data_IF_580375923494
#
_entry.id   IF_580375923494
#
_cell.length_a   1.000
_cell.length_b   1.000
_cell.length_c   1.000
_cell.angle_alpha   90.00
_cell.angle_beta   90.00
_cell.angle_gamma   90.00
#
_symmetry.space_group_name_H-M   'P 1'
#
loop_
_entity.id
_entity.type
_entity.pdbx_description
1 polymer ?
#
# COMPACT_ATOMS: atom_id res chain seq x y z
N UNK A 1 28.98 -17.79 -6.51
CA UNK A 1 28.13 -16.72 -6.32
C UNK A 1 27.48 -16.91 -5.16
N UNK A 2 27.20 -16.30 -3.92
CA UNK A 2 26.42 -16.54 -2.30
C UNK A 2 25.48 -17.03 -2.54
N UNK A 3 25.36 -17.62 -1.91
CA UNK A 3 23.27 -18.38 -2.22
C UNK A 3 22.72 -17.70 -1.53
N UNK A 4 22.85 -16.73 -0.63
CA UNK A 4 22.14 -15.56 0.30
C UNK A 4 21.62 -14.53 -0.94
N UNK A 5 23.08 -14.29 -1.57
CA UNK A 5 22.73 -13.72 -2.47
C UNK A 5 22.06 -13.74 -3.68
N UNK A 6 21.79 -14.88 -3.72
CA UNK A 6 20.88 -15.62 -5.16
C UNK A 6 19.21 -15.32 -4.33
N UNK A 7 18.82 -15.80 -3.48
CA UNK A 7 18.00 -15.15 -2.41
C UNK A 7 17.38 -14.24 -2.27
N UNK A 8 18.48 -13.39 -2.27
CA UNK A 8 17.65 -12.11 -2.08
C UNK A 8 17.09 -11.38 -3.79
N UNK A 9 17.98 -11.74 -5.02
CA UNK A 9 18.00 -11.80 -5.69
C UNK A 9 16.60 -12.19 -6.83
N UNK A 10 16.34 -13.44 -6.00
CA UNK A 10 14.87 -13.83 -6.41
C UNK A 10 13.79 -13.20 -5.44
N UNK A 11 14.10 -12.64 -4.44
CA UNK A 11 12.86 -11.85 -3.30
C UNK A 11 12.99 -10.86 -4.68
N UNK A 12 13.95 -10.15 -4.68
CA UNK A 12 13.73 -8.82 -4.97
C UNK A 12 12.75 -8.80 -6.61
N UNK A 13 13.18 -9.80 -7.55
CA UNK A 13 12.37 -10.04 -8.82
C UNK A 13 11.10 -10.47 -8.49
N UNK A 14 10.78 -11.17 -7.76
CA UNK A 14 9.23 -11.53 -7.16
C UNK A 14 8.39 -10.52 -6.65
N UNK A 15 9.20 -9.39 -5.87
CA UNK A 15 8.87 -8.19 -5.41
C UNK A 15 8.82 -7.55 -6.88
N UNK A 16 9.40 -7.31 -7.74
CA UNK A 16 8.80 -6.51 -9.18
C UNK A 16 7.80 -7.20 -9.53
N UNK A 17 7.80 -7.91 -9.84
CA UNK A 17 6.93 -8.97 -10.57
C UNK A 17 5.14 -8.27 -10.11
N UNK A 18 5.65 -8.48 -8.37
CA UNK A 18 4.21 -8.36 -7.98
C UNK A 18 3.57 -6.55 -8.14
N UNK A 19 4.50 -5.75 -7.92
CA UNK A 19 4.37 -4.42 -8.10
C UNK A 19 3.75 -3.94 -9.65
N UNK A 20 4.97 -5.20 -10.54
CA UNK A 20 3.90 -4.47 -12.32
C UNK A 20 2.37 -5.06 -11.95
N UNK A 21 2.41 -6.27 -11.76
CA UNK A 21 0.61 -6.94 -11.60
C UNK A 21 0.37 -6.25 -10.90
N UNK A 22 0.40 -5.53 -9.91
CA UNK A 22 -0.64 -4.44 -9.24
C UNK A 22 -0.64 -3.03 -9.82
N UNK A 23 0.33 -3.04 -10.78
CA UNK A 23 0.23 -1.31 -11.06
C UNK A 23 -0.94 -1.42 -12.54
N UNK A 24 -0.65 -2.64 -13.13
CA UNK A 24 -1.22 -3.30 -14.58
C UNK A 24 -2.82 -3.64 -14.06
N UNK A 25 -3.11 -4.22 -12.79
CA UNK A 25 -4.28 -4.51 -12.46
C UNK A 25 -5.48 -3.35 -12.83
N UNK A 26 -6.61 -4.16 -12.96
CA UNK A 26 -7.80 -3.07 -13.54
C UNK A 26 -9.10 -3.30 -12.44
N UNK A 27 -8.43 -3.69 -11.62
CA UNK A 27 -9.03 -4.03 -10.14
C UNK A 27 -8.23 -2.09 -9.49
N UNK A 28 -9.74 -1.54 -8.82
CA UNK A 28 -9.18 -0.13 -8.35
C UNK A 28 -8.54 -0.59 -7.04
N UNK A 29 -9.16 -1.86 -6.06
CA UNK A 29 -8.20 -2.17 -4.58
C UNK A 29 -7.08 -2.66 -4.88
N UNK A 30 -6.51 -3.10 -6.07
CA UNK A 30 -4.94 -3.35 -6.11
C UNK A 30 -4.21 -2.38 -6.88
N UNK A 31 -4.88 -1.28 -7.47
CA UNK A 31 -4.12 0.33 -7.75
C UNK A 31 -4.41 0.96 -6.38
N UNK A 32 -4.84 0.97 -5.32
CA UNK A 32 -4.67 1.92 -4.09
C UNK A 32 -3.66 1.25 -3.10
N UNK A 33 -3.53 -0.77 -3.19
CA UNK A 33 -3.02 -0.70 -2.31
C UNK A 33 -1.49 -0.89 -2.88
N UNK A 34 -1.33 -0.42 -4.36
CA UNK A 34 0.28 -0.44 -4.79
C UNK A 34 0.33 0.97 -4.60
N UNK A 35 -0.32 1.89 -4.65
CA UNK A 35 0.01 3.49 -4.59
C UNK A 35 0.58 3.40 -2.67
N UNK A 36 -0.04 2.94 -2.05
CA UNK A 36 -0.18 3.09 -0.75
C UNK A 36 1.23 2.31 -0.74
N UNK A 37 1.36 1.45 -0.57
CA UNK A 37 2.30 0.62 -0.54
C UNK A 37 3.99 0.69 -1.19
N UNK A 38 3.76 1.44 -2.77
CA UNK A 38 4.80 1.45 -3.14
C UNK A 38 5.02 2.94 -4.03
N UNK A 39 3.80 3.49 -4.32
CA UNK A 39 3.60 4.70 -4.81
C UNK A 39 3.52 5.97 -4.05
N UNK A 40 3.66 5.86 -2.77
CA UNK A 40 3.22 6.64 -2.02
C UNK A 40 3.53 8.22 -2.03
N UNK A 41 2.37 9.07 -2.38
CA UNK A 41 2.64 10.40 -2.07
C UNK A 41 3.75 11.13 -1.71
N UNK A 42 4.38 12.11 -2.22
CA UNK A 42 5.01 12.86 -1.12
C UNK A 42 4.92 14.39 -0.81
N UNK A 43 3.77 14.75 -1.09
CA UNK A 43 3.05 16.25 -0.60
C UNK A 43 2.07 15.55 -0.45
N UNK A 44 1.49 16.23 1.01
CA UNK A 44 -0.23 16.49 1.42
C UNK A 44 -1.15 16.11 0.55
N UNK A 45 -1.17 16.96 -0.49
CA UNK A 45 -2.30 17.19 -1.40
C UNK A 45 -2.70 15.83 -1.90
N UNK A 46 -1.41 14.91 -2.58
CA UNK A 46 -1.22 13.43 -2.73
C UNK A 46 -1.97 12.46 -2.05
N UNK A 47 -1.63 12.72 -0.59
CA UNK A 47 -2.02 11.93 0.41
C UNK A 47 -3.44 12.09 0.52
N UNK A 48 -3.97 13.58 0.63
CA UNK A 48 -5.62 13.79 0.66
C UNK A 48 -6.21 13.33 -0.50
N UNK A 49 -5.47 13.24 -1.33
CA UNK A 49 -6.54 12.62 -2.70
C UNK A 49 -6.80 11.07 -2.74
N UNK A 50 -5.50 10.58 -2.31
CA UNK A 50 -5.11 9.10 -2.23
C UNK A 50 -6.26 8.60 -1.21
N UNK A 51 -6.59 9.96 0.00
CA UNK A 51 -7.41 9.35 1.15
C UNK A 51 -8.71 8.92 0.30
N UNK A 52 -8.83 10.03 -0.14
CA UNK A 52 -10.73 10.01 -0.83
C UNK A 52 -10.58 9.02 -1.91
N UNK A 53 -10.01 8.94 -2.02
CA UNK A 53 -9.87 7.46 -3.33
C UNK A 53 -10.32 5.98 -2.21
N UNK A 54 -9.44 5.97 -1.52
CA UNK A 54 -9.70 4.41 -0.71
C UNK A 54 -10.90 4.77 -0.18
N UNK A 55 -11.90 6.01 0.52
CA UNK A 55 -12.82 6.37 1.06
C UNK A 55 -13.85 5.87 0.23
N UNK A 56 -13.65 6.24 -0.66
CA UNK A 56 -14.93 5.94 -1.79
C UNK A 56 -15.01 4.12 -2.39
N UNK A 57 -13.53 4.18 -2.38
CA UNK A 57 -13.46 2.43 -2.67
C UNK A 57 -13.87 1.71 -1.15
N UNK A 58 -13.94 2.15 -0.36
CA UNK A 58 -14.57 1.43 0.81
C UNK A 58 -16.17 1.92 0.90
N UNK A 59 -16.68 2.62 0.41
CA UNK A 59 -17.92 3.05 0.90
C UNK A 59 -19.22 2.62 -0.41
N UNK A 60 -18.38 1.84 -1.10
CA UNK A 60 -19.07 0.98 -2.20
C UNK A 60 -19.11 -0.44 -1.64
N UNK A 61 -20.82 -0.38 -1.42
CA UNK A 61 -21.52 -2.24 -0.95
C UNK A 61 -21.05 -3.23 -0.98
N UNK A 62 -19.87 -3.19 -0.64
CA UNK A 62 -19.02 -4.80 -1.03
C UNK A 62 -17.86 -5.30 0.36
N UNK A 63 -18.36 -4.50 1.16
CA UNK A 63 -17.35 -4.31 2.24
C UNK A 63 -17.27 -4.63 3.40
N UNK A 64 -16.89 -5.71 3.19
CA UNK A 64 -16.96 -6.46 5.10
C UNK A 64 -15.57 -7.08 5.18
N UNK A 65 -15.08 -8.24 3.63
CA UNK A 65 -13.34 -8.62 4.05
C UNK A 65 -12.26 -7.41 3.53
N UNK A 66 -12.77 -6.98 2.22
CA UNK A 66 -11.97 -5.70 1.71
C UNK A 66 -11.71 -4.37 2.67
N UNK A 67 -12.97 -3.93 4.03
CA UNK A 67 -12.93 -3.19 4.51
C UNK A 67 -11.91 -3.63 5.55
N UNK A 68 -11.80 -4.50 6.48
CA UNK A 68 -10.79 -5.05 7.38
C UNK A 68 -9.64 -5.03 7.04
N UNK A 69 -9.12 -5.18 5.79
CA UNK A 69 -8.10 -5.24 5.22
C UNK A 69 -7.49 -3.77 5.38
N UNK A 70 -7.82 -2.98 4.39
CA UNK A 70 -8.04 -1.58 4.31
C UNK A 70 -7.96 -1.08 5.57
N UNK A 71 -8.81 -1.32 6.64
CA UNK A 71 -8.85 -0.32 8.18
C UNK A 71 -7.66 -0.53 8.65
N UNK A 72 -7.07 -2.46 8.65
CA UNK A 72 -5.43 -2.29 9.05
C UNK A 72 -4.55 -1.55 8.37
N UNK A 73 -4.73 -1.36 7.37
CA UNK A 73 -3.68 -0.72 6.72
C UNK A 73 -3.51 1.02 7.00
N UNK A 74 -5.15 1.58 7.34
CA UNK A 74 -5.33 2.92 8.08
C UNK A 74 -4.88 3.21 8.93
N UNK A 75 -4.64 2.18 10.01
CA UNK A 75 -4.69 1.85 11.28
C UNK A 75 -2.89 2.27 11.48
N UNK A 76 -2.30 1.17 10.52
CA UNK A 76 -0.76 1.19 10.00
C UNK A 76 0.19 2.75 9.98
N UNK A 77 -0.79 3.30 8.76
CA UNK A 77 -0.89 4.35 8.46
C UNK A 77 -0.73 5.51 9.11
N UNK A 78 -1.41 5.10 10.31
CA UNK A 78 -2.17 6.70 11.35
C UNK A 78 -0.75 6.23 12.66
N UNK A 79 -0.51 4.62 12.64
CA UNK A 79 0.62 4.22 13.75
C UNK A 79 2.02 5.18 13.35
N UNK A 80 2.25 5.46 11.81
CA UNK A 80 3.71 5.75 11.26
C UNK A 80 3.71 6.92 11.57
N UNK A 81 2.55 7.85 11.17
CA UNK A 81 2.58 9.53 11.96
C UNK A 81 2.47 10.00 12.90
N UNK A 82 1.80 8.64 13.74
CA UNK A 82 1.72 8.90 15.58
C UNK A 82 3.58 8.26 15.93
N UNK A 83 4.02 7.93 15.19
CA UNK A 83 4.58 7.18 15.73
C UNK A 83 6.40 8.61 15.85
N UNK A 84 5.89 9.45 14.74
CA UNK A 84 7.08 10.74 14.89
C UNK A 84 6.67 11.90 15.28
N UNK A 85 5.88 11.44 16.09
CA UNK A 85 5.70 12.36 17.51
C UNK A 85 5.94 11.69 18.87
N UNK A 86 6.81 10.70 18.97
CA UNK A 86 6.89 10.13 20.02
C UNK A 86 8.69 9.39 20.96
N UNK A 87 9.22 10.58 20.38
CA UNK A 87 10.44 10.57 20.23
C UNK A 87 11.45 12.42 21.09
N UNK A 88 10.85 13.11 21.77
CA UNK A 88 11.46 13.58 22.60
C UNK A 88 11.81 13.25 24.44
#
# INVERSE_FOLDING_TARGET
>A
MDDKLKELLRIARESNELRKALSESKDSGDNLYYQLRFGAPRDIEGWVKLYNQVHEYLDNDHADENKACLMQYTEMLAMMVSGDKGGE
#
